data_IF_183657991752
#
_entry.id   IF_183657991752
#
_cell.length_a   1.000
_cell.length_b   1.000
_cell.length_c   1.000
_cell.angle_alpha   90.00
_cell.angle_beta   90.00
_cell.angle_gamma   90.00
#
_symmetry.space_group_name_H-M   'P 1'
#
loop_
_entity.id
_entity.type
_entity.pdbx_description
1 polymer ?
#
# COMPACT_ATOMS: atom_id res chain seq x y z
N UNK A 1 0.88 -46.46 23.69
CA UNK A 1 -0.32 -44.68 23.15
C UNK A 1 0.49 -44.38 22.43
N UNK A 2 0.37 -43.84 21.23
CA UNK A 2 0.82 -43.01 20.07
C UNK A 2 0.41 -41.30 20.69
N UNK A 3 1.22 -40.52 20.91
CA UNK A 3 0.87 -39.26 20.78
C UNK A 3 0.87 -38.76 19.40
N UNK A 4 -0.23 -38.55 18.81
CA UNK A 4 -0.38 -37.68 17.38
C UNK A 4 0.25 -36.21 18.05
N UNK A 5 1.50 -36.05 17.57
CA UNK A 5 2.16 -34.69 17.21
C UNK A 5 1.16 -33.77 16.46
N UNK A 6 0.37 -33.14 17.07
CA UNK A 6 -0.41 -32.27 15.85
C UNK A 6 0.49 -31.15 15.29
N UNK A 7 1.06 -31.52 13.69
CA UNK A 7 1.46 -30.95 13.07
C UNK A 7 1.09 -29.13 12.86
N UNK A 8 1.47 -28.47 13.78
CA UNK A 8 1.15 -26.92 13.51
C UNK A 8 0.96 -26.30 12.06
N UNK A 9 -0.15 -25.92 11.38
CA UNK A 9 -0.28 -25.68 10.62
C UNK A 9 0.29 -24.31 9.60
N UNK A 10 1.28 -24.00 9.13
CA UNK A 10 1.89 -22.73 9.04
C UNK A 10 1.15 -22.09 8.00
N UNK A 11 0.70 -20.68 8.45
CA UNK A 11 -0.23 -20.18 7.79
C UNK A 11 0.57 -19.46 6.54
N UNK A 12 1.00 -19.98 5.61
CA UNK A 12 1.91 -19.40 4.11
C UNK A 12 1.19 -18.38 3.96
N UNK A 13 1.86 -17.28 3.82
CA UNK A 13 1.94 -16.29 3.04
C UNK A 13 2.19 -15.93 1.88
N UNK A 14 0.94 -16.36 1.05
CA UNK A 14 1.30 -16.45 -0.48
C UNK A 14 -0.15 -15.38 -0.92
N UNK A 15 0.64 -15.28 -2.29
CA UNK A 15 -0.15 -14.28 -3.09
C UNK A 15 -2.15 -14.40 -3.05
N UNK A 16 -2.05 -13.29 -3.38
CA UNK A 16 -3.19 -12.60 -3.19
C UNK A 16 -4.37 -13.65 -4.24
N UNK A 17 -5.66 -13.99 -4.06
CA UNK A 17 -6.77 -14.63 -4.77
C UNK A 17 -7.96 -13.84 -4.45
N UNK A 18 -8.69 -14.75 -5.11
CA UNK A 18 -10.35 -15.10 -4.86
C UNK A 18 -10.72 -15.44 -4.14
N UNK A 19 -11.38 -15.05 -2.96
CA UNK A 19 -11.89 -15.72 -1.90
C UNK A 19 -13.62 -16.55 -2.51
N UNK A 20 -13.94 -17.40 -2.30
CA UNK A 20 -14.93 -18.43 -2.60
C UNK A 20 -16.13 -17.76 -1.28
N UNK A 21 -17.22 -17.76 -2.37
CA UNK A 21 -18.53 -17.13 -2.01
C UNK A 21 -18.49 -15.64 -2.36
N UNK A 22 -17.11 -14.66 -2.44
CA UNK A 22 -17.52 -13.01 -2.33
C UNK A 22 -17.30 -12.62 -3.90
N UNK A 23 -18.02 -11.37 -4.42
CA UNK A 23 -18.35 -11.00 -5.44
C UNK A 23 -16.69 -10.96 -6.48
N UNK A 24 -17.13 -11.48 -7.79
CA UNK A 24 -15.79 -11.41 -8.19
C UNK A 24 -16.06 -9.89 -8.84
N UNK A 25 -14.13 -9.20 -8.63
CA UNK A 25 -14.12 -8.08 -9.43
C UNK A 25 -14.51 -7.65 -11.10
N UNK A 26 -15.04 -6.59 -11.10
CA UNK A 26 -15.52 -6.49 -12.62
C UNK A 26 -15.05 -5.20 -13.23
N UNK A 27 -14.57 -5.18 -14.52
CA UNK A 27 -14.28 -3.80 -15.09
C UNK A 27 -14.74 -2.68 -14.30
N UNK A 28 -13.52 -1.87 -14.28
CA UNK A 28 -14.18 -0.49 -13.58
C UNK A 28 -15.03 0.15 -14.44
N UNK A 29 -14.96 0.19 -15.87
CA UNK A 29 -15.56 1.08 -16.41
C UNK A 29 -17.15 0.42 -17.04
N UNK A 30 -17.30 -0.43 -16.31
CA UNK A 30 -18.31 -1.29 -16.32
C UNK A 30 -19.13 -0.96 -14.54
N UNK A 31 -19.05 -0.19 -13.89
CA UNK A 31 -18.87 0.03 -12.40
C UNK A 31 -19.59 1.35 -12.72
N UNK A 32 -19.80 1.78 -11.11
CA UNK A 32 -20.29 3.39 -11.10
C UNK A 32 -18.99 4.02 -10.11
N UNK A 33 -18.04 3.12 -10.57
CA UNK A 33 -16.47 3.85 -9.85
C UNK A 33 -15.49 4.24 -11.66
N UNK A 34 -16.33 4.32 -12.57
CA UNK A 34 -15.18 4.82 -13.52
C UNK A 34 -14.82 6.07 -13.79
N UNK A 35 -15.23 7.19 -12.92
CA UNK A 35 -14.51 8.50 -12.41
C UNK A 35 -13.27 8.16 -12.05
N UNK A 36 -12.92 7.37 -11.57
CA UNK A 36 -11.61 6.81 -10.15
C UNK A 36 -10.64 6.17 -11.03
N UNK A 37 -10.90 5.73 -12.62
CA UNK A 37 -10.39 5.07 -13.11
C UNK A 37 -8.63 5.40 -13.57
N UNK A 38 -8.42 6.95 -13.62
CA UNK A 38 -7.81 7.77 -13.59
C UNK A 38 -6.63 8.36 -12.21
N UNK A 39 -7.34 7.87 -11.58
CA UNK A 39 -6.60 8.09 -9.88
C UNK A 39 -5.65 6.43 -9.73
N UNK A 40 -5.91 5.91 -9.97
CA UNK A 40 -5.16 4.25 -10.05
C UNK A 40 -4.16 4.44 -10.96
N UNK A 41 -3.08 3.25 -11.02
CA UNK A 41 -2.04 2.85 -11.53
C UNK A 41 -1.49 1.53 -11.78
N UNK A 42 -1.39 0.79 -12.75
CA UNK A 42 -0.58 -0.11 -12.82
C UNK A 42 0.81 0.17 -13.07
N UNK A 43 1.93 -0.53 -11.89
CA UNK A 43 3.29 -0.20 -11.67
C UNK A 43 4.49 -1.29 -12.01
N UNK A 44 5.28 -0.69 -12.91
CA UNK A 44 5.88 -1.72 -13.31
C UNK A 44 7.42 -1.60 -12.20
N UNK A 45 7.06 -2.31 -11.26
CA UNK A 45 8.65 -1.56 -9.99
C UNK A 45 9.40 -3.14 -10.12
N UNK A 46 9.83 -3.70 -8.92
CA UNK A 46 10.24 -4.99 -8.48
C UNK A 46 9.70 -6.13 -8.69
N UNK A 47 8.47 -5.65 -8.79
CA UNK A 47 7.14 -6.42 -9.11
C UNK A 47 6.35 -5.58 -9.55
N UNK A 48 5.11 -5.66 -10.62
CA UNK A 48 3.51 -5.92 -11.05
C UNK A 48 2.98 -5.46 -10.36
N UNK A 49 2.05 -4.04 -10.15
CA UNK A 49 1.44 -3.84 -8.28
C UNK A 49 0.73 -2.54 -9.24
N UNK A 50 -0.32 -2.47 -8.07
CA UNK A 50 -1.02 -1.12 -8.43
C UNK A 50 -0.48 -0.47 -7.41
N UNK A 51 -0.53 1.28 -8.01
CA UNK A 51 -0.68 2.18 -7.08
C UNK A 51 -1.97 3.57 -7.27
N UNK A 52 -1.58 4.22 -6.19
CA UNK A 52 -2.66 5.43 -6.10
C UNK A 52 -2.15 6.76 -6.15
N UNK A 53 -2.85 7.59 -6.85
CA UNK A 53 -2.60 9.29 -6.40
C UNK A 53 -3.54 9.80 -5.58
N UNK A 54 -2.93 10.29 -4.73
CA UNK A 54 -3.34 11.72 -3.60
C UNK A 54 -2.08 12.60 -3.14
N UNK A 55 -3.27 13.25 -2.41
CA UNK A 55 -2.45 14.50 -1.79
C UNK A 55 -2.48 14.07 -0.21
N UNK A 56 -1.30 14.70 0.17
CA UNK A 56 -0.79 14.95 1.72
C UNK A 56 -0.54 15.92 2.42
N UNK A 57 -0.39 16.24 3.52
CA UNK A 57 0.08 17.29 4.31
C UNK A 57 1.59 16.51 4.42
N UNK A 58 2.52 17.06 3.86
CA UNK A 58 3.82 17.07 4.39
C UNK A 58 4.43 18.25 4.53
N UNK A 59 5.06 18.67 5.37
CA UNK A 59 6.14 19.80 5.73
C UNK A 59 5.67 21.36 5.63
N UNK A 60 4.14 20.71 5.97
CA UNK A 60 2.96 22.20 5.86
C UNK A 60 2.76 22.69 4.28
N UNK A 61 2.58 21.73 3.35
CA UNK A 61 2.25 22.08 2.43
C UNK A 61 0.94 20.45 1.48
N UNK A 62 0.24 20.94 0.91
CA UNK A 62 -0.40 19.76 0.21
C UNK A 62 0.47 19.32 -1.26
N UNK A 63 1.04 17.90 -0.84
CA UNK A 63 2.18 17.49 -1.28
C UNK A 63 1.34 16.27 -2.48
N UNK A 64 1.60 16.36 -4.15
CA UNK A 64 0.82 15.62 -5.15
C UNK A 64 1.92 13.76 -4.69
N UNK A 65 1.31 12.78 -3.93
CA UNK A 65 2.18 11.76 -4.32
C UNK A 65 1.67 10.20 -5.15
N UNK A 66 2.17 9.30 -5.22
CA UNK A 66 1.90 7.93 -5.69
C UNK A 66 2.33 7.26 -4.31
N UNK A 67 1.40 6.58 -3.93
CA UNK A 67 1.43 5.34 -2.82
C UNK A 67 1.17 4.19 -3.17
N UNK A 68 2.21 2.96 -2.72
CA UNK A 68 1.95 1.58 -3.32
C UNK A 68 2.92 0.67 -2.56
N UNK A 69 3.14 -1.02 -2.17
CA UNK A 69 3.45 -1.20 -0.95
C UNK A 69 5.32 -1.01 -1.60
N UNK A 70 5.88 -1.19 -0.51
CA UNK A 70 6.97 -0.80 -0.45
C UNK A 70 7.92 -2.46 -1.40
N UNK A 71 7.08 -4.01 -1.26
CA UNK A 71 7.87 -4.91 -1.57
C UNK A 71 7.34 -4.12 -4.06
N UNK A 72 6.66 -3.96 -4.10
CA UNK A 72 6.40 -3.01 -5.73
C UNK A 72 7.39 -1.97 -6.15
N UNK A 73 7.57 -1.42 -4.54
CA UNK A 73 8.77 -0.46 -5.12
C UNK A 73 9.97 0.26 -3.53
N UNK A 74 10.97 -0.60 -3.88
CA UNK A 74 11.64 -0.30 -2.77
C UNK A 74 12.46 0.55 -2.81
N UNK A 75 13.36 0.69 -1.60
CA UNK A 75 14.46 1.94 -1.61
C UNK A 75 15.53 1.33 -2.62
N UNK A 76 15.68 0.36 -2.97
CA UNK A 76 16.20 -0.28 -4.09
C UNK A 76 15.97 0.04 -5.43
N UNK A 77 14.91 0.04 -5.46
CA UNK A 77 14.77 0.41 -6.78
C UNK A 77 14.84 1.83 -7.31
N UNK A 78 14.28 2.72 -6.34
CA UNK A 78 14.58 4.13 -6.10
C UNK A 78 15.92 4.42 -6.27
N UNK A 79 16.91 3.86 -5.41
CA UNK A 79 18.32 4.10 -6.09
C UNK A 79 18.57 3.37 -7.23
N UNK A 80 18.42 2.75 -8.00
CA UNK A 80 19.16 1.55 -9.33
C UNK A 80 18.38 2.43 -10.49
N UNK A 81 17.34 3.29 -10.16
CA UNK A 81 16.39 3.82 -11.43
C UNK A 81 16.75 4.92 -11.30
N UNK A 82 16.24 5.84 -12.02
CA UNK A 82 16.51 7.41 -12.45
C UNK A 82 14.94 7.30 -13.17
N UNK A 83 14.15 6.44 -13.48
CA UNK A 83 12.88 6.73 -13.45
C UNK A 83 11.82 5.60 -13.20
N UNK A 84 10.44 5.90 -12.88
CA UNK A 84 9.58 4.98 -12.24
C UNK A 84 8.04 4.84 -13.65
N UNK A 85 8.30 3.88 -14.13
CA UNK A 85 6.96 3.61 -15.51
C UNK A 85 5.82 3.26 -14.45
N UNK A 86 4.71 3.59 -15.17
CA UNK A 86 3.55 2.77 -14.77
C UNK A 86 2.16 3.35 -16.24
N UNK A 87 1.12 2.92 -15.96
CA UNK A 87 0.04 2.73 -16.89
C UNK A 87 -0.84 2.99 -16.39
N UNK A 88 -1.81 3.93 -16.80
CA UNK A 88 -3.08 4.45 -16.49
C UNK A 88 -4.32 4.20 -17.86
N UNK A 89 -4.77 3.63 -17.34
CA UNK A 89 -5.96 2.82 -18.51
C UNK A 89 -5.27 2.48 -19.67
N UNK A 90 -4.17 1.57 -19.87
CA UNK A 90 -3.37 1.28 -20.58
C UNK A 90 -2.25 2.10 -21.30
N UNK A 91 -2.43 3.41 -21.24
CA UNK A 91 -1.60 5.05 -21.59
C UNK A 91 -0.29 4.26 -20.50
N UNK A 92 1.06 4.61 -20.98
CA UNK A 92 1.66 4.58 -20.46
C UNK A 92 2.44 6.03 -20.08
N UNK A 93 2.83 5.86 -18.80
CA UNK A 93 3.82 7.33 -17.90
C UNK A 93 5.29 6.64 -17.43
N UNK A 94 5.49 8.61 -17.19
CA UNK A 94 7.00 8.06 -16.55
C UNK A 94 6.94 9.14 -15.66
N UNK A 95 7.53 8.76 -14.17
CA UNK A 95 8.01 9.93 -13.76
C UNK A 95 9.81 9.91 -13.78
N UNK A 96 10.35 10.88 -13.11
CA UNK A 96 11.56 10.76 -12.66
C UNK A 96 11.89 10.41 -11.08
N UNK A 97 12.86 9.78 -10.87
CA UNK A 97 13.28 9.56 -9.70
C UNK A 97 14.48 10.44 -9.04
N UNK A 98 14.78 11.25 -8.22
CA UNK A 98 15.64 11.57 -7.59
C UNK A 98 15.55 11.47 -6.20
N UNK A 99 17.07 12.26 -5.26
CA UNK A 99 17.19 12.21 -3.82
C UNK A 99 15.60 12.22 -3.04
N UNK A 100 14.89 13.25 -3.71
CA UNK A 100 13.75 14.29 -3.15
C UNK A 100 12.55 13.38 -3.06
N UNK A 101 12.27 12.52 -3.89
CA UNK A 101 11.10 11.67 -4.71
C UNK A 101 10.40 10.56 -3.37
N UNK A 102 11.63 10.02 -2.49
CA UNK A 102 11.07 9.40 -1.75
C UNK A 102 10.76 10.50 -0.49
N UNK A 103 9.39 10.38 0.00
CA UNK A 103 8.72 11.27 1.22
C UNK A 103 8.68 10.31 2.27
N UNK A 104 8.45 9.25 2.19
CA UNK A 104 8.29 7.70 3.12
C UNK A 104 8.17 6.41 2.81
N UNK A 105 8.72 5.64 3.36
CA UNK A 105 8.80 4.16 2.63
C UNK A 105 8.90 2.84 4.24
N UNK A 106 8.02 2.28 4.46
CA UNK A 106 8.21 1.11 5.57
C UNK A 106 8.01 -0.38 5.02
N UNK A 107 9.36 -0.86 5.52
CA UNK A 107 9.42 -2.27 4.94
C UNK A 107 8.21 -3.00 5.17
N UNK A 108 8.45 -4.45 4.36
CA UNK A 108 7.23 -5.50 4.25
C UNK A 108 7.00 -5.85 5.46
N UNK A 109 7.84 -6.14 6.76
CA UNK A 109 7.24 -6.91 7.86
C UNK A 109 6.36 -5.69 8.74
N UNK A 110 6.36 -4.29 8.31
CA UNK A 110 5.79 -3.55 9.39
C UNK A 110 4.34 -2.96 8.64
N UNK A 111 4.86 -2.03 7.66
CA UNK A 111 3.02 -0.56 7.04
C UNK A 111 3.34 -1.42 5.15
N UNK A 112 4.61 -2.05 4.86
CA UNK A 112 4.69 -2.39 3.85
C UNK A 112 4.32 -1.48 2.83
N UNK A 113 4.93 -0.11 2.86
CA UNK A 113 4.23 1.14 1.99
C UNK A 113 5.38 1.56 1.23
N UNK A 114 5.37 2.65 0.41
CA UNK A 114 6.03 3.51 -0.40
C UNK A 114 5.22 4.80 -0.48
N UNK A 115 5.83 5.88 -0.28
CA UNK A 115 4.87 7.42 -0.84
C UNK A 115 6.09 8.09 -1.55
N UNK A 116 6.09 8.40 -2.66
CA UNK A 116 6.58 8.77 -3.58
C UNK A 116 5.68 10.24 -4.38
N UNK A 117 7.03 11.57 -4.08
CA UNK A 117 6.47 12.59 -4.80
C UNK A 117 6.30 12.60 -6.18
N UNK A 118 5.19 13.25 -6.21
CA UNK A 118 5.07 13.64 -7.87
C UNK A 118 5.29 14.78 -8.26
N UNK A 119 5.42 15.33 -9.37
CA UNK A 119 5.74 16.72 -9.75
C UNK A 119 4.20 17.07 -9.78
N UNK A 120 4.37 18.59 -9.53
CA UNK A 120 3.07 19.42 -10.13
C UNK A 120 2.52 19.16 -11.06
N UNK A 121 1.03 19.41 -11.86
CA UNK A 121 0.54 18.86 -12.78
C UNK A 121 1.12 17.58 -13.93
N UNK A 122 1.57 17.02 -13.30
CA UNK A 122 1.79 15.62 -13.26
C UNK A 122 1.03 14.73 -13.75
N UNK A 123 0.20 14.64 -12.66
CA UNK A 123 -1.60 13.93 -12.58
C UNK A 123 -2.50 15.16 -12.07
N UNK A 124 -3.86 14.87 -12.56
CA UNK A 124 -4.87 15.81 -12.74
C UNK A 124 -5.80 15.54 -11.63
N UNK A 125 -5.67 13.73 -11.41
CA UNK A 125 -6.97 13.80 -10.32
C UNK A 125 -6.59 12.95 -9.35
N UNK A 126 -6.80 12.96 -8.55
CA UNK A 126 -6.29 12.66 -7.24
C UNK A 126 -7.54 11.71 -6.31
N UNK A 127 -7.20 10.46 -5.53
CA UNK A 127 -7.89 9.89 -4.36
C UNK A 127 -7.73 10.71 -3.31
N UNK A 128 -8.86 11.14 -2.47
CA UNK A 128 -8.84 11.65 -1.03
C UNK A 128 -8.80 10.86 0.17
N UNK A 129 -7.79 11.31 1.07
CA UNK A 129 -7.89 10.08 2.05
C UNK A 129 -9.22 10.44 2.94
N UNK A 130 -9.43 9.60 3.78
CA UNK A 130 -10.47 9.75 4.84
C UNK A 130 -10.42 10.11 5.93
N UNK A 131 -10.43 11.43 6.51
CA UNK A 131 -10.13 12.23 7.29
C UNK A 131 -10.53 11.59 8.65
N UNK A 132 -11.70 10.77 8.66
CA UNK A 132 -12.07 10.50 9.52
C UNK A 132 -10.90 8.99 10.60
N UNK A 133 -10.07 8.70 9.70
CA UNK A 133 -9.39 7.37 9.35
C UNK A 133 -8.46 7.90 11.17
N UNK A 134 -8.00 9.35 11.41
CA UNK A 134 -7.02 9.78 12.22
C UNK A 134 -7.75 9.92 13.67
N UNK A 135 -9.20 9.97 13.85
CA UNK A 135 -9.74 9.96 15.07
C UNK A 135 -9.62 8.42 15.62
N UNK A 136 -9.49 8.77 17.38
CA UNK A 136 -9.87 7.92 17.62
C UNK A 136 -10.43 6.64 17.77
N UNK A 137 -9.98 5.44 17.89
CA UNK A 137 -10.83 4.28 17.80
C UNK A 137 -11.74 4.22 16.58
N UNK A 138 -10.57 4.76 15.49
CA UNK A 138 -11.68 5.05 13.84
C UNK A 138 -11.50 4.00 13.27
N UNK A 139 -10.79 2.61 13.76
CA UNK A 139 -10.43 1.22 13.36
C UNK A 139 -12.41 0.40 13.82
N UNK A 140 -12.45 0.79 14.61
CA UNK A 140 -13.85 0.18 14.17
C UNK A 140 -14.77 0.49 14.07
N UNK A 141 -14.71 2.11 13.16
CA UNK A 141 -15.80 2.13 12.47
C UNK A 141 -16.00 1.44 11.20
N UNK A 142 -15.07 1.23 10.85
CA UNK A 142 -15.14 0.51 9.26
C UNK A 142 -15.56 -0.58 9.41
N UNK A 143 -15.66 -1.62 10.46
CA UNK A 143 -15.61 -3.43 10.85
C UNK A 143 -16.96 -3.53 10.17
N UNK A 144 -17.80 -2.62 10.46
CA UNK A 144 -19.40 -2.60 9.59
C UNK A 144 -19.64 -2.18 8.30
N UNK A 145 -18.64 -1.53 7.62
CA UNK A 145 -19.08 -0.67 6.94
C UNK A 145 -18.38 -1.37 5.25
N UNK A 146 -19.16 -1.61 4.29
CA UNK A 146 -18.73 -1.44 2.79
C UNK A 146 -17.57 -0.99 2.66
N UNK A 147 -17.02 -1.93 1.77
CA UNK A 147 -15.44 -0.93 1.25
C UNK A 147 -15.35 -1.55 -0.15
N UNK A 148 -14.66 -1.10 -0.44
CA UNK A 148 -14.09 -1.39 -1.97
C UNK A 148 -13.23 -1.56 -2.55
N UNK A 149 -12.13 -2.17 -3.61
CA UNK A 149 -10.92 -1.72 -3.43
C UNK A 149 -10.54 -1.64 -5.65
N UNK A 150 -9.99 -0.32 -5.88
CA UNK A 150 -9.59 -0.12 -7.16
C UNK A 150 -7.87 -1.08 -7.97
N UNK A 151 -8.25 -1.81 -8.66
CA UNK A 151 -6.51 -2.52 -8.28
C UNK A 151 -6.89 -3.10 -10.50
N UNK A 152 -5.42 -3.47 -10.33
CA UNK A 152 -4.79 -4.12 -11.96
C UNK A 152 -4.49 -5.46 -11.44
N UNK A 153 -5.74 -6.46 -11.37
CA UNK A 153 -5.40 -7.80 -11.29
C UNK A 153 -4.40 -7.71 -12.20
N UNK A 154 -3.59 -8.80 -12.36
CA UNK A 154 -2.32 -9.50 -13.26
C UNK A 154 -2.05 -8.66 -13.98
N UNK A 155 -1.79 -7.82 -13.90
CA UNK A 155 -1.29 -6.24 -14.43
C UNK A 155 -2.74 -6.01 -15.56
N UNK A 156 -3.52 -5.91 -15.63
CA UNK A 156 -4.58 -6.08 -16.97
C UNK A 156 -5.42 -5.02 -16.90
N UNK A 157 -6.43 -5.05 -17.01
CA UNK A 157 -7.13 -3.45 -17.22
C UNK A 157 -7.59 -3.32 -15.33
N UNK A 158 -8.03 -2.54 -15.42
CA UNK A 158 -8.58 -1.61 -14.13
C UNK A 158 -10.13 -2.27 -13.47
N UNK A 159 -9.91 -2.66 -12.29
CA UNK A 159 -11.45 -3.68 -11.75
C UNK A 159 -11.51 -2.63 -10.86
N UNK A 160 -12.79 -3.03 -10.33
CA UNK A 160 -13.52 -2.58 -8.95
C UNK A 160 -14.12 -4.24 -8.24
N UNK A 161 -13.61 -4.19 -6.86
CA UNK A 161 -13.71 -5.32 -5.85
C UNK A 161 -14.59 -4.61 -5.01
N UNK A 162 -15.87 -4.99 -4.50
CA UNK A 162 -16.47 -4.54 -3.27
C UNK A 162 -16.51 -6.24 -2.33
N UNK A 163 -16.71 -5.16 -1.46
CA UNK A 163 -16.61 -6.80 -0.06
C UNK A 163 -16.81 -5.93 0.87
N UNK A 164 -16.87 -6.78 2.08
CA UNK A 164 -17.17 -6.73 3.55
C UNK A 164 -16.13 -5.60 4.25
N UNK A 165 -16.59 -4.94 5.10
CA UNK A 165 -15.50 -4.37 6.22
C UNK A 165 -14.22 -4.65 6.72
N UNK A 166 -13.43 -3.79 7.15
CA UNK A 166 -12.22 -3.93 7.79
C UNK A 166 -12.17 -4.50 8.88
N UNK A 167 -11.87 -5.49 9.55
CA UNK A 167 -11.62 -6.84 10.41
C UNK A 167 -9.67 -6.12 10.95
N UNK A 168 -10.24 -6.08 12.52
CA UNK A 168 -9.05 -5.78 13.02
C UNK A 168 -8.34 -7.01 12.80
N UNK A 169 -6.47 -6.87 12.74
CA UNK A 169 -6.08 -8.41 12.45
C UNK A 169 -5.51 -9.15 13.97
N UNK A 170 -5.95 -9.78 14.61
CA UNK A 170 -5.32 -10.29 15.86
C UNK A 170 -3.58 -9.99 15.79
N UNK A 171 -3.19 -9.55 15.73
CA UNK A 171 -1.56 -9.53 16.59
C UNK A 171 -1.14 -8.15 16.12
N UNK A 172 -1.59 -7.00 15.56
CA UNK A 172 -1.48 -5.69 14.83
C UNK A 172 -1.98 -4.93 14.21
N UNK A 173 -1.71 -4.21 15.80
CA UNK A 173 -3.06 -3.32 15.08
C UNK A 173 -3.17 -1.83 14.13
N UNK A 174 -2.05 -2.43 13.22
CA UNK A 174 -2.32 -1.48 11.68
C UNK A 174 -2.37 -2.34 10.25
N UNK A 175 -2.67 -3.88 10.56
CA UNK A 175 -3.38 -4.82 9.62
C UNK A 175 -4.98 -4.79 9.92
N UNK A 176 -5.15 -5.29 8.74
CA UNK A 176 -7.00 -5.04 8.57
C UNK A 176 -7.14 -6.31 7.33
N UNK A 177 -8.22 -6.76 7.95
CA UNK A 177 -8.69 -8.26 7.26
C UNK A 177 -9.90 -7.52 6.45
N UNK A 178 -9.71 -7.99 4.54
CA UNK A 178 -11.03 -7.43 4.00
C UNK A 178 -11.27 -8.91 2.73
N UNK A 179 -12.24 -8.73 2.53
CA UNK A 179 -13.16 -9.85 1.48
C UNK A 179 -13.01 -9.44 -0.17
N UNK A 180 -12.69 -8.35 -0.53
CA UNK A 180 -12.63 -7.77 -1.58
C UNK A 180 -11.84 -9.03 -2.59
N UNK A 181 -12.40 -9.17 -3.40
CA UNK A 181 -11.73 -10.15 -4.69
C UNK A 181 -10.30 -9.35 -4.98
N UNK A 182 -9.18 -10.12 -4.85
CA UNK A 182 -7.81 -9.63 -5.50
C UNK A 182 -7.20 -10.81 -6.04
N UNK A 183 -6.29 -10.29 -6.93
CA UNK A 183 -5.31 -11.13 -7.88
C UNK A 183 -3.88 -10.88 -7.83
N UNK A 184 -3.10 -11.30 -8.52
CA UNK A 184 -1.98 -11.14 -8.14
C UNK A 184 -1.73 -9.81 -9.18
N UNK A 185 -0.93 -9.13 -8.66
CA UNK A 185 -0.58 -6.97 -9.02
C UNK A 185 -1.69 -6.60 -8.48
N UNK A 186 -2.50 -6.72 -7.37
CA UNK A 186 -3.37 -5.88 -6.53
C UNK A 186 -2.63 -5.03 -5.32
N UNK A 187 -1.59 -5.87 -5.33
CA UNK A 187 -0.56 -5.22 -4.45
C UNK A 187 -0.58 -3.76 -4.29
N UNK A 188 -0.68 -2.90 -3.73
CA UNK A 188 -0.71 -1.24 -3.21
C UNK A 188 -2.41 -0.68 -3.66
N UNK A 189 -2.84 -1.61 -3.70
CA UNK A 189 -4.16 -0.89 -4.57
C UNK A 189 -4.88 -0.40 -3.00
N UNK A 190 -5.22 1.06 -3.44
CA UNK A 190 -6.57 1.44 -2.48
C UNK A 190 -7.57 0.93 -1.77
N UNK A 191 -7.82 0.65 -0.82
CA UNK A 191 -9.02 0.63 -0.33
C UNK A 191 -9.88 1.54 0.44
N UNK A 192 -11.40 1.56 -0.48
CA UNK A 192 -11.60 2.85 -0.02
C UNK A 192 -13.02 2.44 0.54
N UNK A 193 -13.55 3.48 1.61
CA UNK A 193 -15.31 3.59 2.46
C UNK A 193 -16.20 3.54 1.18
N UNK A 194 -17.04 2.66 1.11
CA UNK A 194 -17.96 2.22 0.40
C UNK A 194 -19.19 4.20 0.70
N UNK A 195 -18.93 4.41 1.82
CA UNK A 195 -19.83 5.84 2.74
C UNK A 195 -19.70 6.74 2.32
N UNK A 196 -18.34 7.07 1.98
CA UNK A 196 -17.19 8.62 1.66
C UNK A 196 -16.60 8.03 0.22
N UNK A 197 -16.55 7.23 -0.02
CA UNK A 197 -15.65 7.35 -1.07
C UNK A 197 -14.26 7.61 -1.28
N UNK A 198 -13.44 7.66 0.03
CA UNK A 198 -12.21 8.04 0.43
C UNK A 198 -11.29 6.63 0.88
N UNK A 199 -10.25 7.11 0.68
CA UNK A 199 -9.14 5.52 1.14
C UNK A 199 -9.12 5.79 2.54
N UNK A 200 -9.11 4.48 2.85
CA UNK A 200 -9.11 3.98 4.30
C UNK A 200 -7.64 3.51 4.43
N UNK A 201 -7.21 2.60 3.82
CA UNK A 201 -6.27 1.42 4.17
C UNK A 201 -5.70 0.97 2.66
N UNK A 202 -4.45 0.56 2.54
CA UNK A 202 -4.14 -0.02 1.25
C UNK A 202 -3.80 -1.35 0.66
N UNK A 203 -3.74 -2.36 0.44
CA UNK A 203 -4.07 -3.72 -0.03
C UNK A 203 -2.70 -4.10 -0.04
N UNK A 204 -2.53 -5.09 0.69
CA UNK A 204 -0.95 -5.81 0.57
C UNK A 204 -0.84 -7.03 0.02
N UNK A 205 -1.83 -8.38 0.21
CA UNK A 205 -1.66 -10.00 0.03
C UNK A 205 -3.08 -10.37 0.69
N UNK A 206 -2.52 -11.62 0.09
CA UNK A 206 -3.98 -12.33 0.93
C UNK A 206 -3.18 -13.68 1.98
N UNK A 207 -3.98 -14.17 2.72
CA UNK A 207 -3.80 -15.61 3.38
C UNK A 207 -4.74 -16.83 2.67
N UNK A 208 -3.97 -18.24 2.51
CA UNK A 208 -4.37 -19.15 2.07
C UNK A 208 -4.17 -20.40 3.24
N UNK A 209 -5.05 -21.01 2.76
CA UNK A 209 -5.06 -22.41 3.85
C UNK A 209 -4.85 -23.03 2.86
N UNK A 210 -4.62 -24.26 2.55
CA UNK A 210 -5.10 -26.01 1.95
C UNK A 210 -5.13 -25.45 0.41
N UNK A 211 -4.33 -24.61 0.18
CA UNK A 211 -4.33 -23.90 -1.02
C UNK A 211 -5.40 -22.24 -1.38
N UNK A 212 -6.11 -22.73 -0.59
CA UNK A 212 -7.75 -21.90 -1.08
C UNK A 212 -7.20 -20.44 -0.02
N UNK A 213 -7.76 -19.25 -0.80
CA UNK A 213 -7.83 -17.89 -0.13
C UNK A 213 -8.94 -17.58 0.82
N UNK A 214 -8.49 -17.55 1.98
CA UNK A 214 -9.15 -17.50 2.82
C UNK A 214 -9.92 -15.77 3.65
N UNK A 215 -8.71 -15.04 3.24
CA UNK A 215 -9.07 -13.48 3.65
C UNK A 215 -7.77 -12.79 2.82
N UNK A 216 -8.12 -11.56 2.69
CA UNK A 216 -6.77 -10.51 2.31
C UNK A 216 -6.52 -9.40 3.13
N UNK A 217 -5.90 -8.79 3.18
CA UNK A 217 -4.91 -7.57 4.08
C UNK A 217 -4.38 -6.83 3.97
N UNK A 218 -4.41 -5.44 4.51
CA UNK A 218 -4.06 -4.35 3.99
C UNK A 218 -3.44 -3.43 5.24
N UNK A 219 -2.51 -2.56 4.91
CA UNK A 219 -2.31 -1.66 6.53
C UNK A 219 -3.44 -0.38 5.94
N UNK A 220 -3.94 0.05 7.35
CA UNK A 220 -4.75 0.83 7.38
C UNK A 220 -3.79 2.21 7.82
N UNK A 221 -4.11 3.53 6.89
CA UNK A 221 -3.31 4.05 6.31
C UNK A 221 -2.97 5.57 7.41
N UNK A 222 -3.99 5.69 8.60
CA UNK A 222 -3.80 5.99 9.79
C UNK A 222 -2.01 6.09 10.46
N UNK A 223 -1.73 4.74 10.53
CA UNK A 223 -0.43 4.31 11.38
C UNK A 223 0.83 4.88 10.27
N UNK A 224 0.85 4.80 9.39
CA UNK A 224 2.20 5.07 8.20
C UNK A 224 1.83 6.66 8.33
N UNK A 225 1.16 7.30 8.20
CA UNK A 225 0.79 9.11 7.62
C UNK A 225 0.98 9.35 8.99
N UNK A 226 0.60 8.61 10.73
CA UNK A 226 0.90 9.29 11.77
C UNK A 226 2.58 9.69 12.11
N UNK A 227 3.40 8.00 11.50
CA UNK A 227 4.40 8.26 11.84
C UNK A 227 5.29 9.37 10.89
N UNK A 228 4.51 9.28 9.61
CA UNK A 228 5.32 10.43 8.94
C UNK A 228 5.39 11.66 9.13
N UNK A 229 3.98 12.01 10.00
CA UNK A 229 3.61 13.75 10.44
C UNK A 229 4.39 13.52 12.08
N UNK A 230 4.60 12.62 12.41
CA UNK A 230 5.61 12.86 13.51
C UNK A 230 7.27 12.75 13.55
N UNK A 231 7.70 12.64 12.44
CA UNK A 231 8.90 12.93 12.17
C UNK A 231 10.12 11.89 12.76
N UNK A 232 9.03 10.92 13.19
CA UNK A 232 9.57 9.78 13.76
C UNK A 232 10.36 9.06 12.68
N UNK A 233 10.51 9.71 11.35
CA UNK A 233 11.07 9.03 10.24
C UNK A 233 12.33 9.36 9.88
N UNK A 234 13.13 8.53 10.75
CA UNK A 234 15.15 9.29 10.38
C UNK A 234 14.73 8.82 9.10
N UNK A 235 15.12 10.05 7.91
CA UNK A 235 15.85 9.81 6.98
C UNK A 235 17.24 9.14 7.29
N UNK A 236 17.46 7.36 6.37
CA UNK A 236 18.50 6.66 6.83
C UNK A 236 19.95 6.97 6.29
N UNK A 237 19.59 8.35 5.42
CA UNK A 237 20.45 8.91 4.50
C UNK A 237 21.37 10.01 5.81
N UNK A 238 20.80 10.21 6.72
CA UNK A 238 21.76 10.66 7.82
C UNK A 238 22.37 9.68 8.89
N UNK A 239 21.89 8.89 9.16
CA UNK A 239 23.03 7.49 9.83
C UNK A 239 23.98 7.14 9.20
N UNK A 240 24.50 7.73 7.88
CA UNK A 240 25.97 6.90 7.22
C UNK A 240 26.56 7.64 7.33
N UNK A 241 26.34 9.23 7.66
CA UNK A 241 27.29 10.45 8.09
C UNK A 241 27.68 10.23 9.26
N UNK A 242 26.83 9.80 10.10
CA UNK A 242 27.21 10.35 11.46
C UNK A 242 28.14 8.87 11.90
N UNK A 243 27.98 8.05 11.61
CA UNK A 243 28.60 6.92 11.79
C UNK A 243 30.15 7.07 10.97
N UNK A 244 30.55 7.43 10.39
CA UNK A 244 31.75 7.97 9.51
C UNK A 244 32.21 8.91 9.82
N UNK A 245 31.66 9.87 10.74
CA UNK A 245 32.41 10.91 11.73
C UNK A 245 33.01 10.45 12.88
N UNK A 246 32.06 9.56 13.94
CA UNK A 246 32.41 9.22 14.88
C UNK A 246 33.62 8.14 15.07
N UNK A 247 33.48 6.97 13.58
CA UNK A 247 34.52 6.26 13.58
C UNK A 247 36.18 7.16 13.45
N UNK A 248 35.90 8.58 12.72
CA UNK A 248 37.50 8.93 12.57
C UNK A 248 38.02 9.71 13.68
N UNK A 249 37.27 9.48 14.70
CA UNK A 249 38.13 10.22 16.25
C UNK A 249 38.83 9.41 16.93
N UNK A 250 38.18 8.07 16.54
CA UNK A 250 38.74 6.99 17.26
C UNK A 250 40.57 6.63 16.88
N UNK A 251 40.92 7.51 16.07
CA UNK A 251 42.92 6.81 15.19
C UNK A 251 43.40 8.09 16.10
N UNK A 252 43.10 9.29 16.96
CA UNK A 252 44.09 10.04 17.23
C UNK A 252 44.34 9.95 18.61
N UNK A 253 44.45 8.70 18.78
CA UNK A 253 45.38 8.45 20.81
C UNK A 253 45.94 6.97 20.52
N UNK A 254 46.95 6.81 19.88
CA UNK A 254 47.79 6.08 20.37
C UNK A 254 49.21 6.43 19.69
#
# INVERSE_FOLDING_TARGET
>A
MKKKVKKEEKEEIIDEGYIPGTPKAIPINESNYQDQADKICNIIGNSIGTGFFCKIDYEGDSVPVLITNYHVVDDDFLRRNSELKFYINGNSYMINIDSNSKIYSSIRDKYDIMIIRLEEGKIDNYLEIDENIFKENSENQYEKEGIYILHYPKGGKAKVSEGKGLLNIINTDYNSIHFCHTEKSSSGAPILSILTNKVIAIHRGGIKKNGESIYNYGTFLKFPLNELKSGRYVKVSNYFLYNLVSCKNIFLYF
#
